data_IF_056473353014
#
_entry.id   IF_056473353014
#
_cell.length_a   1.000
_cell.length_b   1.000
_cell.length_c   1.000
_cell.angle_alpha   90.00
_cell.angle_beta   90.00
_cell.angle_gamma   90.00
#
_symmetry.space_group_name_H-M   'P 1'
#
loop_
_entity.id
_entity.type
_entity.pdbx_description
1 polymer ?
#
# COMPACT_ATOMS: atom_id res chain seq x y z
N UNK A 1 38.18 -25.25 15.94
CA UNK A 1 36.88 -25.99 15.13
C UNK A 1 35.76 -25.96 16.42
N UNK A 2 34.65 -24.85 16.17
CA UNK A 2 33.61 -24.49 17.32
C UNK A 2 32.06 -25.38 16.67
N UNK A 3 31.68 -25.93 16.76
CA UNK A 3 30.28 -26.17 15.88
C UNK A 3 29.54 -25.64 16.47
N UNK A 4 28.65 -24.40 16.44
CA UNK A 4 27.32 -23.90 16.63
C UNK A 4 26.25 -24.22 16.19
N UNK A 5 25.61 -24.79 17.15
CA UNK A 5 24.26 -25.65 16.47
C UNK A 5 23.15 -24.48 15.96
N UNK A 6 22.62 -24.66 14.69
CA UNK A 6 21.69 -23.93 14.29
C UNK A 6 20.48 -24.80 14.50
N UNK A 7 19.94 -24.52 15.80
CA UNK A 7 18.47 -24.86 16.16
C UNK A 7 17.58 -24.64 15.12
N UNK A 8 17.14 -25.11 14.12
CA UNK A 8 16.16 -24.71 13.12
C UNK A 8 14.98 -25.37 13.91
N UNK A 9 14.03 -24.30 14.16
CA UNK A 9 12.53 -24.06 14.60
C UNK A 9 11.54 -24.94 13.59
N UNK A 10 11.26 -26.21 13.89
CA UNK A 10 10.12 -27.06 12.98
C UNK A 10 8.97 -26.42 13.31
N UNK A 11 8.52 -25.12 12.57
CA UNK A 11 7.05 -25.51 12.57
C UNK A 11 6.49 -26.65 11.81
N UNK A 12 6.10 -27.20 12.89
CA UNK A 12 4.90 -28.76 12.22
C UNK A 12 3.77 -27.64 11.73
N UNK A 13 3.84 -27.69 10.53
CA UNK A 13 2.34 -27.70 10.43
C UNK A 13 1.63 -28.80 10.04
N UNK A 14 0.69 -28.68 11.34
CA UNK A 14 -0.42 -29.53 11.55
C UNK A 14 -1.44 -29.47 9.91
N UNK A 15 -1.55 -29.97 8.62
CA UNK A 15 -2.36 -29.46 8.16
C UNK A 15 -3.63 -30.23 8.55
N UNK A 16 -4.08 -29.49 9.02
CA UNK A 16 -5.83 -28.98 9.32
C UNK A 16 -6.53 -29.43 7.53
N UNK A 17 -7.27 -30.26 7.92
CA UNK A 17 -8.27 -30.62 6.54
C UNK A 17 -8.47 -29.33 5.80
N UNK A 18 -8.89 -29.76 4.45
CA UNK A 18 -9.02 -28.60 3.78
C UNK A 18 -10.80 -28.15 4.12
N UNK A 19 -10.15 -26.34 4.19
CA UNK A 19 -10.87 -25.56 4.59
C UNK A 19 -12.12 -25.70 3.20
N UNK A 20 -12.98 -25.69 3.28
CA UNK A 20 -13.93 -25.63 2.16
C UNK A 20 -14.04 -24.60 1.83
N UNK A 21 -13.77 -23.48 1.39
CA UNK A 21 -13.87 -22.05 0.57
C UNK A 21 -14.62 -22.07 -1.05
N UNK A 22 -15.47 -22.14 -1.14
CA UNK A 22 -15.68 -22.19 -2.40
C UNK A 22 -15.42 -21.14 -3.62
N UNK A 23 -14.54 -20.03 -3.25
CA UNK A 23 -13.45 -19.20 -3.88
C UNK A 23 -12.46 -18.53 -2.60
N UNK A 24 -11.34 -18.07 -3.01
CA UNK A 24 -10.78 -17.41 -2.33
C UNK A 24 -11.03 -16.12 -1.40
N UNK A 25 -12.13 -14.94 -2.20
CA UNK A 25 -12.54 -14.46 -1.13
C UNK A 25 -13.14 -14.88 -0.11
N UNK A 26 -13.65 -15.89 0.08
CA UNK A 26 -14.47 -16.61 1.36
C UNK A 26 -13.61 -17.12 2.22
N UNK A 27 -12.80 -17.16 1.65
CA UNK A 27 -11.69 -18.08 2.66
C UNK A 27 -10.77 -16.68 3.33
N UNK A 28 -10.78 -15.51 2.76
CA UNK A 28 -9.91 -14.23 3.08
C UNK A 28 -11.26 -13.65 4.30
N UNK A 29 -12.41 -13.55 3.51
CA UNK A 29 -13.74 -12.97 4.50
C UNK A 29 -13.40 -13.50 5.66
N UNK A 30 -13.47 -15.21 6.23
CA UNK A 30 -13.86 -15.94 7.02
C UNK A 30 -12.37 -16.05 8.16
N UNK A 31 -11.77 -15.72 7.59
CA UNK A 31 -10.22 -15.66 8.55
C UNK A 31 -9.58 -14.62 8.58
N UNK A 32 -9.61 -13.90 7.43
CA UNK A 32 -8.90 -12.61 7.88
C UNK A 32 -9.54 -11.45 8.90
N UNK A 33 -8.86 -11.37 10.09
CA UNK A 33 -9.14 -10.81 11.09
C UNK A 33 -9.40 -9.09 11.12
N UNK A 34 -9.85 -8.24 10.97
CA UNK A 34 -10.22 -6.72 11.09
C UNK A 34 -11.62 -5.94 12.02
N UNK A 35 -10.30 -5.62 12.87
CA UNK A 35 -11.02 -5.02 13.87
C UNK A 35 -11.55 -3.84 13.97
N UNK A 36 -10.98 -3.30 12.84
CA UNK A 36 -11.29 -1.82 12.80
C UNK A 36 -12.37 -1.69 11.98
N UNK A 37 -13.49 -0.80 12.25
CA UNK A 37 -15.00 -0.87 12.03
C UNK A 37 -15.19 -0.29 10.74
N UNK A 38 -15.93 0.08 9.54
CA UNK A 38 -16.19 -0.09 8.57
C UNK A 38 -16.23 1.61 8.50
N UNK A 39 -15.94 2.42 8.03
CA UNK A 39 -16.11 3.64 8.05
C UNK A 39 -15.73 4.50 6.53
N UNK A 40 -16.46 5.65 6.09
CA UNK A 40 -16.45 6.37 4.91
C UNK A 40 -16.63 7.60 5.22
N UNK A 41 -15.85 8.50 4.31
CA UNK A 41 -15.68 9.90 4.27
C UNK A 41 -16.96 10.60 3.18
N UNK A 42 -18.06 11.65 3.99
CA UNK A 42 -19.00 11.90 3.51
C UNK A 42 -18.86 13.03 2.19
N UNK A 43 -17.22 12.90 2.08
CA UNK A 43 -17.23 13.77 0.73
C UNK A 43 -16.75 12.62 -0.43
N UNK A 44 -16.99 11.51 -0.48
CA UNK A 44 -16.15 10.69 -1.34
C UNK A 44 -16.29 11.00 -2.75
N UNK A 45 -18.14 11.13 -3.30
CA UNK A 45 -18.32 11.69 -4.43
C UNK A 45 -18.09 13.43 -5.08
N UNK A 46 -17.52 13.93 -4.26
CA UNK A 46 -17.09 15.61 -4.44
C UNK A 46 -15.46 14.97 -4.91
N UNK A 47 -14.69 14.49 -3.78
CA UNK A 47 -13.36 13.77 -4.38
C UNK A 47 -13.33 13.29 -5.97
N UNK A 48 -13.76 12.09 -5.81
CA UNK A 48 -13.90 11.00 -7.09
C UNK A 48 -14.56 12.02 -8.74
N UNK A 49 -15.17 13.18 -8.36
CA UNK A 49 -15.23 14.43 -9.37
C UNK A 49 -13.98 15.07 -9.60
N UNK A 50 -13.16 15.14 -8.92
CA UNK A 50 -11.90 15.96 -8.11
C UNK A 50 -10.76 15.30 -9.19
N UNK A 51 -10.57 13.74 -8.37
CA UNK A 51 -9.80 12.92 -9.10
C UNK A 51 -9.91 13.01 -10.91
N UNK A 52 -11.07 12.84 -11.32
CA UNK A 52 -11.63 12.70 -12.65
C UNK A 52 -11.03 14.08 -13.40
N UNK A 53 -11.14 15.44 -12.55
CA UNK A 53 -10.67 16.57 -13.05
C UNK A 53 -8.88 16.84 -13.42
N UNK A 54 -8.89 16.41 -12.01
CA UNK A 54 -7.05 16.88 -11.85
C UNK A 54 -6.21 15.70 -12.72
N UNK A 55 -6.73 14.37 -13.15
CA UNK A 55 -6.22 13.32 -13.87
C UNK A 55 -6.36 13.87 -15.24
N UNK A 56 -7.27 14.33 -16.02
CA UNK A 56 -7.94 15.53 -17.24
C UNK A 56 -6.66 16.88 -17.30
N UNK A 57 -6.99 17.84 -16.24
CA UNK A 57 -6.24 18.49 -16.53
C UNK A 57 -4.52 18.41 -16.75
N UNK A 58 -3.99 17.17 -16.05
CA UNK A 58 -2.57 17.12 -16.37
C UNK A 58 -1.97 15.78 -17.25
N UNK A 59 -3.14 15.84 -18.40
CA UNK A 59 -3.45 15.04 -19.43
C UNK A 59 -3.11 13.38 -19.12
N UNK A 60 -3.34 12.88 -17.83
CA UNK A 60 -2.83 11.10 -17.33
C UNK A 60 -4.56 10.56 -18.25
N UNK A 61 -5.67 11.16 -18.52
CA UNK A 61 -6.34 10.26 -18.60
C UNK A 61 -6.90 10.16 -20.13
N UNK A 62 -5.31 10.94 -21.08
CA UNK A 62 -5.35 10.86 -22.62
C UNK A 62 -4.96 9.80 -22.97
N UNK A 63 -4.44 8.59 -22.26
CA UNK A 63 -4.37 7.67 -22.25
C UNK A 63 -5.87 6.61 -21.84
N UNK A 64 -6.19 6.08 -22.40
CA UNK A 64 -7.57 5.55 -22.63
C UNK A 64 -7.72 4.01 -21.53
N UNK A 65 -6.60 3.58 -21.24
CA UNK A 65 -6.07 2.64 -19.94
C UNK A 65 -5.97 3.15 -18.96
N UNK A 66 -5.34 4.28 -18.79
CA UNK A 66 -5.52 5.11 -17.12
C UNK A 66 -7.41 5.15 -17.04
N UNK A 67 -7.34 6.05 -17.45
CA UNK A 67 -9.21 5.81 -17.48
C UNK A 67 -9.63 4.69 -17.18
N UNK A 68 -9.69 3.29 -17.72
CA UNK A 68 -10.71 2.11 -17.56
C UNK A 68 -9.68 1.47 -16.33
N UNK A 69 -8.13 2.00 -16.25
CA UNK A 69 -8.01 1.43 -14.55
C UNK A 69 -8.46 2.08 -13.25
N UNK A 70 -8.55 3.39 -13.77
CA UNK A 70 -8.97 4.38 -12.69
C UNK A 70 -10.69 4.04 -11.93
N UNK A 71 -11.50 3.96 -13.25
CA UNK A 71 -12.51 2.97 -13.05
C UNK A 71 -12.89 2.04 -12.53
N UNK A 72 -12.05 0.68 -12.10
CA UNK A 72 -11.82 -0.37 -11.45
C UNK A 72 -10.92 -0.19 -10.27
N UNK A 73 -10.52 0.98 -9.86
CA UNK A 73 -9.80 0.90 -8.83
C UNK A 73 -10.10 2.09 -7.70
N UNK A 74 -11.18 2.73 -8.39
CA UNK A 74 -11.89 3.78 -7.50
C UNK A 74 -10.91 4.27 -6.24
N UNK A 75 -10.16 5.73 -6.93
CA UNK A 75 -8.80 5.70 -5.98
C UNK A 75 -9.54 6.67 -4.56
N UNK A 76 -10.87 7.76 -5.46
CA UNK A 76 -12.11 8.13 -4.17
C UNK A 76 -12.32 7.70 -2.78
N UNK A 77 -12.52 6.31 -3.79
CA UNK A 77 -12.97 5.08 -2.56
C UNK A 77 -12.35 4.94 -1.39
N UNK A 78 -10.94 4.25 -1.92
CA UNK A 78 -9.78 4.01 -0.78
C UNK A 78 -9.82 5.32 0.06
N UNK A 79 -9.59 6.42 -0.44
CA UNK A 79 -9.65 7.85 0.32
C UNK A 79 -10.54 7.51 1.06
N UNK A 80 -11.66 7.92 0.87
CA UNK A 80 -12.87 7.98 2.08
C UNK A 80 -12.60 7.16 3.04
N UNK A 81 -12.44 5.28 3.00
CA UNK A 81 -12.27 4.54 3.41
C UNK A 81 -10.99 4.39 4.35
N UNK A 82 -9.70 5.13 4.08
CA UNK A 82 -8.70 5.08 4.90
C UNK A 82 -8.67 6.56 5.65
N UNK A 83 -9.52 7.18 5.60
CA UNK A 83 -9.41 8.56 6.10
C UNK A 83 -10.97 9.40 6.15
N UNK A 84 -12.03 8.41 7.47
CA UNK A 84 -12.76 8.77 6.65
C UNK A 84 -13.22 10.32 7.72
N UNK A 85 -12.75 11.10 8.41
CA UNK A 85 -12.78 11.95 9.48
C UNK A 85 -11.97 13.11 8.85
N UNK A 86 -11.07 12.83 7.59
CA UNK A 86 -10.68 14.27 7.40
C UNK A 86 -11.35 15.07 6.97
N UNK A 87 -10.65 16.60 6.49
CA UNK A 87 -11.91 17.34 5.60
C UNK A 87 -11.61 17.27 4.26
N UNK A 88 -12.54 17.97 3.49
CA UNK A 88 -12.39 17.44 2.40
C UNK A 88 -11.08 17.77 1.47
N UNK A 89 -10.42 18.98 1.96
CA UNK A 89 -9.26 19.35 0.98
C UNK A 89 -8.43 18.19 1.36
N UNK A 90 -8.01 17.92 2.86
CA UNK A 90 -7.26 16.59 2.58
C UNK A 90 -7.66 15.62 2.04
N UNK A 91 -8.62 15.31 1.87
CA UNK A 91 -9.25 14.07 1.10
C UNK A 91 -8.84 13.90 0.13
N UNK A 92 -9.01 15.38 -0.42
CA UNK A 92 -9.28 15.47 -2.20
C UNK A 92 -7.28 15.50 -2.66
N UNK A 93 -6.70 15.40 -1.70
CA UNK A 93 -5.19 15.40 -1.83
C UNK A 93 -4.73 13.97 -1.66
N UNK A 94 -5.70 13.63 -0.93
CA UNK A 94 -5.46 11.77 -0.37
C UNK A 94 -5.85 10.68 -1.76
N UNK A 95 -6.83 11.54 -2.22
CA UNK A 95 -7.42 10.55 -3.60
C UNK A 95 -6.45 10.81 -4.91
N UNK A 96 -6.03 12.09 -4.98
CA UNK A 96 -5.25 12.18 -6.10
C UNK A 96 -4.16 11.54 -6.25
N UNK A 97 -3.54 11.94 -4.81
CA UNK A 97 -2.11 11.06 -4.72
C UNK A 97 -2.66 9.49 -4.82
N UNK A 98 -3.50 8.89 -4.45
CA UNK A 98 -3.52 7.14 -4.80
C UNK A 98 -3.93 7.44 -6.29
N UNK A 99 -4.75 7.99 -6.83
CA UNK A 99 -4.87 7.91 -8.03
C UNK A 99 -3.62 8.14 -9.10
N UNK A 100 -2.56 9.25 -8.66
CA UNK A 100 -1.01 9.12 -9.25
C UNK A 100 -0.38 7.80 -9.11
N UNK A 101 -0.26 7.66 -7.56
CA UNK A 101 0.25 6.13 -7.70
C UNK A 101 -0.20 5.24 -8.24
N UNK A 102 -1.23 4.76 -8.62
CA UNK A 102 -2.08 3.96 -9.49
C UNK A 102 -1.28 4.14 -11.07
N UNK A 103 -1.51 5.22 -11.56
CA UNK A 103 -0.99 5.66 -12.80
C UNK A 103 0.94 5.09 -12.83
N UNK A 104 1.31 6.20 -11.62
CA UNK A 104 2.74 5.16 -11.97
C UNK A 104 3.00 4.47 -11.70
N UNK A 105 2.65 3.47 -11.25
CA UNK A 105 2.80 1.72 -10.63
C UNK A 105 2.29 1.44 -11.93
N UNK A 106 1.56 1.40 -11.99
CA UNK A 106 1.10 0.62 -13.88
C UNK A 106 1.94 0.76 -14.87
N UNK A 107 2.46 2.07 -14.94
CA UNK A 107 3.50 2.68 -15.84
C UNK A 107 4.82 2.29 -15.44
N UNK A 108 5.08 2.02 -14.49
CA UNK A 108 6.58 1.23 -13.84
C UNK A 108 6.60 -0.25 -13.98
N UNK A 109 5.57 -0.42 -13.94
CA UNK A 109 5.70 -1.97 -14.15
C UNK A 109 5.65 -2.66 -15.60
N UNK A 110 4.68 -1.67 -16.33
CA UNK A 110 4.75 -2.03 -18.06
C UNK A 110 6.22 -1.39 -19.08
N UNK A 111 6.76 -0.46 -18.14
CA UNK A 111 8.35 -0.04 -18.46
C UNK A 111 9.27 -0.73 -17.90
N UNK A 112 9.14 -1.52 -16.72
CA UNK A 112 10.44 -1.74 -16.00
C UNK A 112 10.17 -3.25 -16.07
N UNK A 113 9.06 -3.85 -16.00
CA UNK A 113 8.89 -5.73 -16.22
C UNK A 113 10.07 -6.48 -16.82
N UNK A 114 10.61 -6.32 -17.83
CA UNK A 114 12.08 -6.97 -18.95
C UNK A 114 13.06 -5.59 -18.80
N UNK A 115 13.14 -4.87 -18.39
CA UNK A 115 14.41 -3.79 -18.63
C UNK A 115 14.47 -3.03 -17.73
N UNK A 116 14.83 -3.30 -16.27
CA UNK A 116 14.56 -2.33 -15.10
C UNK A 116 15.06 -0.88 -15.19
N UNK A 117 16.25 -0.96 -15.67
CA UNK A 117 16.98 0.32 -16.13
C UNK A 117 16.50 1.18 -17.10
N UNK A 118 15.29 0.83 -17.53
CA UNK A 118 13.73 1.84 -18.34
C UNK A 118 13.59 2.39 -17.54
N UNK A 119 13.72 2.11 -16.17
CA UNK A 119 12.95 3.16 -15.05
C UNK A 119 13.30 4.79 -14.70
N UNK A 120 14.58 4.22 -15.11
CA UNK A 120 15.48 5.38 -14.46
C UNK A 120 15.31 7.15 -14.80
N UNK A 121 14.72 7.11 -15.69
CA UNK A 121 14.06 8.78 -16.56
C UNK A 121 13.43 8.85 -15.59
N UNK A 122 12.13 7.78 -15.44
CA UNK A 122 11.19 8.39 -14.54
C UNK A 122 11.69 8.50 -13.22
N UNK A 123 11.94 7.88 -12.54
CA UNK A 123 12.34 8.20 -11.05
C UNK A 123 13.37 9.35 -11.05
N UNK A 124 14.38 9.50 -11.70
CA UNK A 124 15.33 10.30 -11.94
C UNK A 124 14.53 12.15 -11.84
N UNK A 125 13.48 11.92 -12.94
CA UNK A 125 12.02 13.28 -12.79
C UNK A 125 11.93 13.53 -11.87
N UNK A 126 11.18 12.00 -10.98
CA UNK A 126 10.50 12.48 -9.74
C UNK A 126 11.17 13.24 -8.76
N UNK A 127 12.93 12.16 -8.65
CA UNK A 127 13.50 12.71 -7.77
C UNK A 127 13.88 14.31 -8.11
N UNK A 128 14.04 14.53 -9.30
CA UNK A 128 14.55 15.81 -9.30
C UNK A 128 13.42 17.22 -9.20
N UNK A 129 12.10 16.72 -9.32
CA UNK A 129 10.99 17.45 -9.14
C UNK A 129 11.12 17.51 -7.25
N UNK A 130 11.18 16.63 -6.70
CA UNK A 130 10.93 16.17 -5.32
C UNK A 130 11.74 16.77 -4.63
N UNK A 131 13.56 16.98 -4.66
CA UNK A 131 14.67 17.41 -4.32
C UNK A 131 15.00 18.50 -4.69
N UNK A 132 14.82 18.79 -6.05
CA UNK A 132 15.44 19.98 -6.63
C UNK A 132 14.72 20.74 -7.00
N UNK A 133 13.48 20.84 -7.26
CA UNK A 133 12.19 21.97 -7.63
C UNK A 133 12.64 21.64 -9.14
N UNK A 134 12.78 20.86 -9.74
CA UNK A 134 13.31 20.86 -11.23
C UNK A 134 12.34 21.04 -12.48
N UNK A 135 11.99 21.57 -13.53
CA UNK A 135 10.80 21.93 -13.69
C UNK A 135 10.17 20.26 -14.46
N UNK A 136 8.89 20.17 -14.76
CA UNK A 136 8.44 18.58 -15.34
C UNK A 136 9.01 18.56 -16.57
N UNK A 137 9.17 17.24 -17.62
CA UNK A 137 9.49 17.29 -18.58
C UNK A 137 8.47 16.16 -19.53
N UNK A 138 7.17 15.28 -18.29
CA UNK A 138 6.20 14.38 -18.87
C UNK A 138 4.76 15.02 -17.93
N UNK A 139 4.09 14.41 -18.42
CA UNK A 139 2.63 15.02 -17.90
C UNK A 139 2.36 13.57 -16.46
N UNK A 140 2.96 12.83 -15.91
CA UNK A 140 3.41 12.55 -15.23
C UNK A 140 4.30 13.38 -14.09
N UNK A 141 5.49 13.83 -14.89
CA UNK A 141 6.02 15.23 -13.78
C UNK A 141 5.11 16.17 -13.15
N UNK A 142 4.45 16.86 -14.21
CA UNK A 142 3.64 17.76 -14.21
C UNK A 142 2.58 17.34 -13.10
N UNK A 143 1.83 16.42 -13.41
CA UNK A 143 0.78 15.89 -12.07
C UNK A 143 1.95 16.08 -10.63
N UNK A 144 2.51 15.49 -10.63
CA UNK A 144 3.71 15.52 -9.23
C UNK A 144 4.06 16.41 -8.71
N UNK A 145 4.32 17.45 -9.74
CA UNK A 145 4.63 19.15 -9.48
C UNK A 145 3.69 19.40 -8.80
N UNK A 146 2.15 19.46 -9.43
CA UNK A 146 0.98 19.68 -8.71
C UNK A 146 0.46 19.05 -7.52
N UNK A 147 0.68 17.87 -7.27
CA UNK A 147 0.54 17.30 -5.70
C UNK A 147 1.47 17.60 -5.15
N UNK A 148 2.64 17.76 -5.14
CA UNK A 148 3.97 18.56 -4.25
C UNK A 148 3.34 20.01 -3.66
N UNK A 149 2.85 20.74 -4.23
CA UNK A 149 2.33 22.20 -4.46
C UNK A 149 0.78 22.18 -3.66
N UNK A 150 0.20 21.17 -3.59
CA UNK A 150 -0.85 20.99 -2.49
C UNK A 150 -0.44 20.29 -1.50
N UNK A 151 0.40 19.47 -1.33
CA UNK A 151 1.16 19.81 -0.23
C UNK A 151 1.81 20.34 0.29
N UNK A 152 2.62 20.91 0.28
CA UNK A 152 3.05 22.48 0.14
C UNK A 152 2.55 23.44 0.51
N UNK A 153 0.96 23.48 0.53
CA UNK A 153 -0.21 24.51 0.75
C UNK A 153 -0.98 23.83 2.05
N UNK A 154 -0.59 22.80 2.30
CA UNK A 154 -1.73 22.10 2.98
C UNK A 154 -0.83 21.91 4.29
N UNK A 155 0.28 21.42 4.44
CA UNK A 155 1.24 20.90 5.31
C UNK A 155 2.36 22.15 5.53
N UNK A 156 2.84 21.66 6.91
CA UNK A 156 3.82 22.77 7.21
C UNK A 156 5.20 22.43 6.43
N UNK A 157 5.99 22.91 6.32
CA UNK A 157 7.25 23.01 5.68
C UNK A 157 8.27 21.34 6.02
N UNK A 158 7.85 21.18 7.78
CA UNK A 158 8.81 19.93 7.75
C UNK A 158 7.62 18.76 7.48
N UNK A 159 6.11 18.99 7.41
CA UNK A 159 5.40 17.66 6.64
C UNK A 159 5.51 17.26 5.74
N UNK A 160 5.98 18.20 4.99
CA UNK A 160 6.06 18.87 3.08
C UNK A 160 7.21 17.93 2.56
N UNK A 161 8.31 18.36 3.58
CA UNK A 161 9.90 17.57 3.51
C UNK A 161 9.70 15.64 3.79
N UNK A 162 9.04 15.61 4.59
CA UNK A 162 8.69 14.09 5.03
C UNK A 162 7.62 13.38 4.11
N UNK A 163 7.11 14.12 3.42
CA UNK A 163 5.83 13.32 2.51
C UNK A 163 7.07 13.70 1.14
N UNK A 164 7.58 14.52 0.63
CA UNK A 164 8.76 14.52 -0.43
C UNK A 164 9.76 12.92 -0.51
N UNK A 165 10.24 13.33 1.33
CA UNK A 165 11.04 12.07 1.13
C UNK A 165 10.65 10.47 1.13
N UNK A 166 9.39 10.61 1.69
CA UNK A 166 8.82 9.32 1.81
C UNK A 166 8.04 8.72 -0.13
N UNK A 167 7.84 10.10 -0.46
CA UNK A 167 7.25 9.69 -1.76
C UNK A 167 8.87 9.38 -3.10
N UNK A 168 10.10 9.97 -2.40
CA UNK A 168 11.39 9.17 -3.48
C UNK A 168 11.49 7.74 -2.87
N UNK A 169 11.31 7.84 -1.89
CA UNK A 169 11.63 6.20 -1.02
C UNK A 169 10.90 5.37 -2.13
N UNK A 170 9.48 5.44 -1.94
CA UNK A 170 8.36 5.02 -2.63
C UNK A 170 8.83 4.40 -4.04
N UNK A 171 9.38 5.40 -4.86
CA UNK A 171 9.70 5.61 -6.24
C UNK A 171 10.95 4.44 -6.35
N UNK A 172 11.72 4.73 -5.32
CA UNK A 172 12.82 3.43 -5.60
C UNK A 172 12.84 2.40 -5.12
N UNK A 173 11.54 2.03 -4.57
CA UNK A 173 11.41 0.82 -4.23
C UNK A 173 10.45 -0.03 -5.07
N UNK A 174 10.34 0.78 -6.48
CA UNK A 174 9.64 0.40 -7.17
C UNK A 174 10.40 -0.27 -8.53
N UNK A 175 12.04 0.29 -8.44
CA UNK A 175 13.29 -0.70 -9.18
C UNK A 175 13.90 -1.63 -8.64
N UNK A 176 13.66 -1.63 -7.30
CA UNK A 176 14.08 -3.26 -6.79
C UNK A 176 13.07 -3.96 -7.16
N UNK A 177 11.42 -3.54 -6.94
CA UNK A 177 10.60 -4.80 -7.20
C UNK A 177 10.84 -4.86 -9.17
N UNK A 178 10.99 -3.61 -10.00
CA UNK A 178 11.00 -4.20 -11.53
C UNK A 178 12.49 -5.22 -11.61
N UNK A 179 13.81 -4.92 -10.50
CA UNK A 179 14.76 -5.72 -10.46
C UNK A 179 14.68 -7.20 -10.24
N UNK A 180 13.71 -7.31 -9.09
CA UNK A 180 13.77 -8.36 -9.07
C UNK A 180 12.65 -9.32 -9.44
N UNK A 181 11.92 -8.86 -9.82
CA UNK A 181 10.95 -9.69 -11.36
C UNK A 181 11.72 -10.26 -12.27
N UNK A 182 12.58 -9.20 -12.76
CA UNK A 182 13.36 -9.25 -14.03
C UNK A 182 14.84 -10.33 -14.06
N UNK A 183 14.72 -11.36 -12.82
CA UNK A 183 15.85 -11.87 -12.89
C UNK A 183 14.94 -13.39 -12.23
N UNK A 184 15.74 -14.81 -12.98
CA UNK A 184 15.06 -15.64 -12.42
C UNK A 184 16.60 -16.09 -11.32
N UNK A 185 16.63 -17.31 -10.36
CA UNK A 185 15.36 -17.57 -9.53
C UNK A 185 15.23 -17.22 -8.25
N UNK A 186 14.24 -18.30 -6.96
CA UNK A 186 13.38 -17.80 -6.35
C UNK A 186 13.44 -16.64 -5.67
N UNK A 187 12.92 -15.44 -5.77
CA UNK A 187 12.74 -13.94 -4.90
C UNK A 187 12.30 -15.14 -3.37
N UNK A 188 13.52 -15.10 -2.43
CA UNK A 188 12.97 -15.27 -1.04
C UNK A 188 12.69 -14.26 -0.60
N UNK A 189 11.68 -15.36 0.62
CA UNK A 189 9.88 -14.75 1.34
C UNK A 189 10.96 -13.00 1.92
N UNK A 190 12.08 -13.13 2.71
CA UNK A 190 12.11 -12.03 3.26
C UNK A 190 12.84 -10.84 2.56
N UNK A 191 13.37 -11.13 0.94
CA UNK A 191 13.23 -10.01 -0.24
C UNK A 191 11.72 -9.78 -0.29
N UNK A 192 11.01 -10.65 -0.71
CA UNK A 192 9.42 -9.90 -0.81
C UNK A 192 9.18 -9.55 -0.24
N UNK A 193 8.72 -9.46 1.29
CA UNK A 193 8.57 -8.77 2.30
C UNK A 193 9.33 -7.55 2.62
N UNK A 194 10.65 -7.36 2.05
CA UNK A 194 11.12 -6.20 2.39
C UNK A 194 10.89 -5.12 0.95
N UNK A 195 10.69 -5.80 -0.28
CA UNK A 195 10.80 -4.97 -1.21
C UNK A 195 8.84 -4.46 -1.38
N UNK A 196 8.20 -5.57 -0.70
CA UNK A 196 6.73 -5.24 -0.72
C UNK A 196 6.58 -3.81 0.59
N UNK A 197 7.57 -3.95 1.10
CA UNK A 197 7.32 -2.80 2.26
C UNK A 197 7.86 -1.52 2.01
N UNK A 198 8.34 -1.58 0.62
CA UNK A 198 8.93 -0.04 -0.05
C UNK A 198 8.22 0.03 -1.15
N UNK A 199 7.75 -0.73 -1.68
CA UNK A 199 6.25 -0.90 -2.73
C UNK A 199 5.09 -0.47 -2.13
N UNK A 200 4.71 -0.40 -0.44
CA UNK A 200 3.40 -0.16 -0.30
C UNK A 200 2.75 0.94 -0.64
N UNK A 201 3.54 2.13 -0.85
CA UNK A 201 3.39 3.25 -0.89
C UNK A 201 2.49 4.35 0.01
N UNK A 202 2.12 3.30 1.35
CA UNK A 202 1.50 4.39 2.49
C UNK A 202 2.27 5.59 2.93
N UNK A 203 3.24 5.01 3.42
CA UNK A 203 4.49 6.03 4.19
C UNK A 203 4.19 7.64 3.61
N UNK A 204 4.42 7.89 2.46
CA UNK A 204 4.06 9.24 1.69
C UNK A 204 2.53 9.62 2.36
N UNK A 205 1.78 9.20 2.93
CA UNK A 205 0.31 9.56 3.12
C UNK A 205 0.30 10.25 4.69
N UNK A 206 1.43 9.42 5.63
CA UNK A 206 1.35 9.94 7.21
C UNK A 206 1.40 11.43 7.06
N UNK A 207 1.70 12.37 6.60
CA UNK A 207 2.19 13.65 7.36
C UNK A 207 1.26 14.57 6.35
N UNK A 208 -0.03 13.78 5.64
CA UNK A 208 -1.42 14.30 5.65
C UNK A 208 -2.42 14.15 6.42
N UNK A 209 -1.74 13.01 6.93
CA UNK A 209 -2.63 12.05 8.80
C UNK A 209 -2.33 12.98 9.59
N UNK A 210 -1.12 13.74 9.37
CA UNK A 210 -0.56 14.45 10.37
C UNK A 210 -1.48 16.15 10.15
N UNK A 211 -1.22 16.59 8.92
CA UNK A 211 -1.56 18.20 8.40
C UNK A 211 -3.46 17.69 9.04
N UNK A 212 -4.32 17.04 9.24
CA UNK A 212 -5.33 16.70 9.26
C UNK A 212 -5.51 16.97 11.16
N UNK A 213 -4.72 16.63 11.89
CA UNK A 213 -4.58 17.47 13.09
C UNK A 213 -4.83 18.61 13.21
N UNK A 214 -4.78 19.09 14.57
CA UNK A 214 -5.23 20.54 15.06
C UNK A 214 -3.97 21.08 15.39
N UNK A 215 -2.98 20.50 15.30
CA UNK A 215 -1.33 20.53 16.17
C UNK A 215 -0.51 20.01 15.25
N UNK A 216 0.72 20.23 15.20
CA UNK A 216 1.92 19.15 14.18
C UNK A 216 2.86 18.34 15.78
N UNK A 217 2.77 17.30 15.29
CA UNK A 217 2.70 15.99 16.06
C UNK A 217 4.77 16.89 16.76
N UNK A 218 4.56 16.40 17.77
CA UNK A 218 5.87 16.77 18.57
C UNK A 218 7.33 15.73 17.94
N UNK A 219 8.57 16.73 17.59
CA UNK A 219 9.67 15.68 17.16
C UNK A 219 10.14 14.48 17.85
N UNK A 220 9.45 14.36 19.22
CA UNK A 220 9.44 12.86 20.26
C UNK A 220 8.58 12.03 19.71
N UNK A 221 7.62 12.59 19.49
CA UNK A 221 6.14 11.16 19.82
C UNK A 221 6.55 10.82 18.31
N UNK A 222 7.19 11.64 16.92
CA UNK A 222 7.34 11.01 15.78
C UNK A 222 8.13 10.15 15.32
N UNK A 223 9.59 10.43 16.33
CA UNK A 223 10.71 9.93 16.22
C UNK A 223 10.07 8.80 17.83
N UNK A 224 8.91 8.15 18.15
CA UNK A 224 9.63 7.57 18.91
C UNK A 224 9.62 5.83 18.44
N UNK A 225 10.23 5.04 19.30
CA UNK A 225 10.89 3.63 18.90
C UNK A 225 9.06 3.19 18.23
N UNK A 226 8.31 3.33 19.02
CA UNK A 226 7.17 2.46 18.98
C UNK A 226 6.33 3.13 17.73
N UNK A 227 5.99 4.57 17.53
CA UNK A 227 5.25 5.38 16.69
C UNK A 227 5.78 4.43 15.38
N UNK A 228 7.43 4.30 15.04
CA UNK A 228 7.99 3.74 13.89
C UNK A 228 7.14 2.27 13.61
N UNK A 229 7.55 1.48 14.80
CA UNK A 229 6.97 0.18 14.50
C UNK A 229 5.44 0.27 13.97
N UNK A 230 4.28 0.88 14.51
CA UNK A 230 3.40 0.91 13.82
C UNK A 230 3.19 1.53 12.32
N UNK A 231 3.97 2.92 12.56
CA UNK A 231 3.94 2.79 10.53
C UNK A 231 4.82 1.71 10.22
N UNK A 232 5.35 0.85 10.54
CA UNK A 232 5.29 0.02 10.03
C UNK A 232 4.56 -1.51 9.48
N UNK A 233 4.24 -1.66 10.68
CA UNK A 233 3.06 -2.60 10.85
C UNK A 233 2.08 -2.42 10.05
N UNK A 234 1.67 -1.31 9.77
CA UNK A 234 0.12 -0.26 8.77
C UNK A 234 0.72 -0.27 7.65
N UNK A 235 2.09 0.19 7.10
CA UNK A 235 2.42 -0.38 5.69
C UNK A 235 2.08 -1.97 5.58
N UNK A 236 2.93 -2.83 6.06
CA UNK A 236 2.57 -4.03 5.98
C UNK A 236 1.80 -4.41 5.85
N UNK A 237 0.86 -4.08 6.85
CA UNK A 237 -1.04 -4.67 6.59
C UNK A 237 -1.61 -4.48 5.24
N UNK A 238 -1.56 -2.96 5.10
CA UNK A 238 -2.13 -2.62 4.45
C UNK A 238 -1.51 -2.42 2.45
N UNK A 239 -0.59 -3.45 2.27
CA UNK A 239 -0.16 -3.81 0.92
C UNK A 239 -0.41 -5.53 1.32
N UNK A 240 -0.50 -5.87 2.13
CA UNK A 240 -0.43 -7.47 2.25
C UNK A 240 -1.84 -8.02 1.93
N UNK A 241 -2.78 -6.88 2.88
CA UNK A 241 -3.95 -7.41 2.39
C UNK A 241 -4.41 -7.30 0.75
N UNK A 242 -4.10 -6.55 0.05
CA UNK A 242 -4.44 -6.58 -1.50
C UNK A 242 -3.88 -7.18 -2.29
N UNK A 243 -2.89 -7.90 -1.49
CA UNK A 243 -2.02 -9.27 -2.10
C UNK A 243 -2.94 -10.56 -2.37
N UNK A 244 -4.07 -10.40 -1.17
CA UNK A 244 -4.72 -11.63 -0.71
C UNK A 244 -5.72 -11.98 -2.11
N UNK A 245 -6.07 -10.47 -2.62
CA UNK A 245 -7.14 -10.27 -3.04
C UNK A 245 -6.84 -10.63 -5.21
N UNK A 246 -5.35 -10.19 -4.74
CA UNK A 246 -4.65 -9.92 -6.54
C UNK A 246 -4.41 -11.24 -6.98
N UNK A 247 -3.92 -12.13 -6.09
CA UNK A 247 -3.32 -13.26 -6.01
C UNK A 247 -3.37 -14.43 -7.23
N UNK A 248 -4.75 -14.41 -7.74
CA UNK A 248 -4.97 -15.38 -8.62
C UNK A 248 -4.50 -14.40 -9.99
N UNK A 249 -4.72 -13.23 -10.08
CA UNK A 249 -4.50 -12.42 -11.04
C UNK A 249 -2.75 -12.28 -11.32
N UNK A 250 -2.31 -12.13 -10.17
CA UNK A 250 -0.84 -12.21 -10.39
C UNK A 250 -0.30 -13.51 -10.63
N UNK A 251 -0.97 -14.54 -10.06
CA UNK A 251 -0.20 -15.90 -10.66
C UNK A 251 -0.07 -15.87 -12.05
N UNK A 252 -1.58 -16.05 -12.52
CA UNK A 252 -1.69 -16.06 -13.96
C UNK A 252 -0.42 -14.91 -14.60
N UNK A 253 -0.41 -14.10 -14.08
CA UNK A 253 0.55 -13.32 -14.93
C UNK A 253 2.15 -13.51 -14.80
N UNK A 254 2.60 -14.31 -13.41
CA UNK A 254 3.82 -14.74 -13.28
C UNK A 254 4.36 -14.04 -12.31
N UNK A 255 4.02 -13.10 -11.73
CA UNK A 255 4.09 -11.34 -10.98
C UNK A 255 5.27 -12.56 -9.52
N UNK A 256 6.02 -12.25 -8.98
CA UNK A 256 7.21 -12.43 -8.29
C UNK A 256 7.34 -12.01 -7.24
N UNK A 257 6.58 -10.27 -6.76
CA UNK A 257 6.11 -9.82 -5.54
C UNK A 257 4.92 -9.89 -4.73
N UNK A 258 4.47 -11.06 -4.31
CA UNK A 258 3.37 -10.76 -3.69
C UNK A 258 3.46 -11.59 -2.32
N UNK A 259 2.90 -11.40 -1.08
CA UNK A 259 2.62 -12.31 -0.05
C UNK A 259 2.61 -13.55 0.08
N UNK A 260 1.35 -13.75 -0.26
CA UNK A 260 0.56 -15.44 -0.67
C UNK A 260 1.52 -15.80 -1.85
N UNK A 261 1.59 -15.43 -3.06
CA UNK A 261 2.54 -16.07 -3.77
C UNK A 261 4.41 -16.16 -3.38
N UNK A 262 4.62 -15.76 -2.55
CA UNK A 262 5.66 -15.78 -1.86
C UNK A 262 5.68 -17.39 -1.02
N UNK A 263 4.19 -17.23 -0.14
CA UNK A 263 4.32 -18.67 0.94
C UNK A 263 4.48 -19.48 -0.07
N UNK A 264 3.46 -19.84 -1.56
CA UNK A 264 2.89 -20.35 -2.04
C UNK A 264 4.62 -21.09 -2.55
N UNK A 265 5.37 -20.75 -3.24
CA UNK A 265 7.07 -21.07 -3.42
C UNK A 265 7.65 -21.38 -2.18
N UNK A 266 7.41 -20.69 -1.35
CA UNK A 266 8.72 -20.97 0.00
C UNK A 266 8.07 -22.79 0.72
N UNK A 267 6.50 -22.94 0.43
CA UNK A 267 6.52 -24.00 1.22
C UNK A 267 5.34 -25.08 0.10
N UNK A 268 5.98 -24.80 -0.88
CA UNK A 268 5.49 -25.53 -2.25
C UNK A 268 3.89 -26.07 -1.89
N UNK A 269 3.17 -25.55 -1.50
CA UNK A 269 1.76 -25.55 -0.90
C UNK A 269 1.02 -25.32 -2.04
N UNK A 270 -0.70 -24.94 -1.59
CA UNK A 270 -1.46 -24.83 -2.33
C UNK A 270 -1.96 -23.68 -2.68
N UNK A 271 -2.01 -22.15 -3.78
CA UNK A 271 -2.70 -21.28 -3.46
C UNK A 271 -3.76 -21.15 -2.33
N UNK A 272 -4.57 -21.74 -2.37
CA UNK A 272 -5.59 -21.74 -0.91
C UNK A 272 -4.42 -21.89 0.66
N UNK A 273 -4.04 -22.25 1.03
CA UNK A 273 -2.67 -23.15 1.92
C UNK A 273 -1.98 -21.85 2.19
N UNK A 274 -1.25 -20.89 0.77
CA UNK A 274 -0.57 -19.78 0.83
C UNK A 274 -1.09 -18.46 1.17
N UNK A 275 -2.54 -18.38 0.56
CA UNK A 275 -3.31 -17.44 1.00
C UNK A 275 -3.56 -17.03 2.88
N UNK A 276 -3.83 -18.68 2.89
CA UNK A 276 -3.81 -18.84 4.85
C UNK A 276 -2.99 -18.73 5.50
N UNK A 277 -1.85 -19.08 4.95
CA UNK A 277 -0.37 -18.59 5.50
C UNK A 277 -0.28 -17.32 5.61
N UNK A 278 -0.64 -16.65 4.33
CA UNK A 278 -0.31 -14.95 4.54
C UNK A 278 -1.45 -13.85 5.06
N UNK A 279 -2.95 -14.53 5.56
CA UNK A 279 -3.87 -14.14 6.39
C UNK A 279 -3.19 -14.96 8.43
N UNK A 280 -2.79 -15.65 8.64
CA UNK A 280 -2.00 -15.52 9.59
C UNK A 280 -0.90 -14.32 9.94
N UNK A 281 -0.26 -14.04 8.76
CA UNK A 281 1.14 -12.98 9.19
C UNK A 281 0.11 -11.54 9.42
N UNK A 282 -0.35 -11.61 8.43
CA UNK A 282 -1.49 -10.15 8.61
C UNK A 282 -2.17 -9.73 9.86
N UNK A 283 -2.72 -11.51 10.17
CA UNK A 283 -3.91 -11.01 11.83
C UNK A 283 -2.49 -10.79 12.69
N UNK A 284 -1.54 -11.14 12.54
CA UNK A 284 -0.54 -11.27 13.69
C UNK A 284 -0.01 -9.95 13.37
N UNK A 285 -0.37 -9.24 12.76
CA UNK A 285 0.41 -7.55 12.40
C UNK A 285 -0.20 -7.20 13.11
N UNK A 286 -1.91 -7.15 13.16
CA UNK A 286 -3.09 -6.36 13.00
C UNK A 286 -2.53 -6.39 14.91
N UNK A 287 -2.82 -7.42 15.15
CA UNK A 287 -2.53 -7.82 16.78
C UNK A 287 -1.66 -6.96 17.20
N UNK A 288 -0.14 -6.91 16.65
CA UNK A 288 1.01 -6.38 17.24
C UNK A 288 0.37 -4.65 17.08
N UNK A 289 -0.26 -4.45 16.14
CA UNK A 289 -0.44 -2.71 16.18
C UNK A 289 -1.31 -2.52 16.90
N UNK A 290 -2.24 -3.13 17.91
CA UNK A 290 -3.34 -2.78 18.55
C UNK A 290 -2.60 -2.86 19.89
N UNK A 291 -1.81 -3.92 20.25
CA UNK A 291 -0.77 -4.41 21.33
C UNK A 291 -0.04 -2.79 21.21
N UNK A 292 0.84 -2.79 20.64
CA UNK A 292 1.23 -1.51 20.72
C UNK A 292 0.89 -0.59 20.72
N UNK A 293 -0.29 0.03 20.42
CA UNK A 293 -0.83 1.26 20.20
C UNK A 293 -1.84 1.62 21.41
N UNK A 294 -2.16 -0.07 22.33
CA UNK A 294 -3.10 0.63 23.52
C UNK A 294 -1.97 0.88 24.53
N UNK A 295 -0.85 0.26 24.34
CA UNK A 295 0.39 0.69 25.19
C UNK A 295 0.40 1.96 25.21
N UNK A 296 0.88 2.53 23.60
CA UNK A 296 1.57 3.65 24.32
C UNK A 296 0.64 5.01 23.96
N UNK A 297 -0.75 4.54 23.83
CA UNK A 297 -2.10 5.81 23.40
C UNK A 297 -1.98 6.53 24.67
N UNK A 298 -1.94 6.27 26.09
CA UNK A 298 -1.46 7.15 27.29
C UNK A 298 -0.77 8.12 27.05
N UNK A 299 0.60 7.73 26.45
CA UNK A 299 1.24 8.74 26.39
C UNK A 299 1.48 10.05 25.20
N UNK A 300 0.08 9.37 24.79
CA UNK A 300 0.22 10.29 23.24
C UNK A 300 -0.51 11.45 23.37
N UNK A 301 0.14 12.75 22.64
CA UNK A 301 -0.42 13.79 22.73
C UNK A 301 -2.00 13.30 21.60
N UNK A 302 -3.25 14.43 21.43
CA UNK A 302 -4.30 14.13 20.75
C UNK A 302 -3.93 14.25 19.33
N UNK A 303 -2.56 15.05 18.99
CA UNK A 303 -2.69 14.85 17.32
C UNK A 303 -1.64 13.23 16.95
N UNK A 304 -1.22 12.94 18.13
CA UNK A 304 -0.05 11.52 18.29
C UNK A 304 -0.94 10.74 17.69
N UNK A 305 -2.26 10.31 18.97
CA UNK A 305 -3.66 9.43 18.24
C UNK A 305 -4.00 9.55 17.33
N UNK A 306 -3.83 10.61 16.77
CA UNK A 306 -5.33 10.86 15.55
C UNK A 306 -4.33 10.65 14.45
N UNK A 307 -2.55 10.67 14.43
CA UNK A 307 -1.63 10.19 13.21
C UNK A 307 -1.73 8.85 13.26
N UNK A 308 -1.45 7.81 14.60
CA UNK A 308 -2.07 6.67 14.38
C UNK A 308 -3.36 6.18 13.99
N UNK A 309 -4.45 6.72 14.52
CA UNK A 309 -5.73 6.70 13.47
C UNK A 309 -5.47 6.16 12.09
N UNK A 310 -4.75 7.64 11.62
CA UNK A 310 -4.57 7.68 9.90
C UNK A 310 -3.71 6.32 9.96
N UNK A 311 -2.68 5.65 10.38
CA UNK A 311 -2.27 4.24 10.14
C UNK A 311 -3.02 3.70 10.36
N UNK A 312 -3.98 2.84 11.14
CA UNK A 312 -5.07 1.92 11.40
C UNK A 312 -6.27 2.57 10.12
N UNK A 313 -6.46 3.49 9.88
CA UNK A 313 -7.08 3.65 8.67
C UNK A 313 -6.40 3.45 7.36
N UNK A 314 -5.40 3.46 7.29
CA UNK A 314 -4.92 2.25 5.96
C UNK A 314 -5.18 0.81 5.88
N UNK A 315 -4.75 0.63 7.16
CA UNK A 315 -5.43 -0.75 7.28
C UNK A 315 -6.64 -1.25 7.02
N UNK A 316 -7.22 -0.62 7.15
CA UNK A 316 -8.90 -0.70 7.19
C UNK A 316 -9.50 -0.65 5.98
N UNK A 317 -8.63 0.92 5.36
CA UNK A 317 -9.40 1.54 4.13
C UNK A 317 -9.11 0.48 3.08
N UNK A 318 -7.25 -0.30 3.25
CA UNK A 318 -7.13 -1.37 2.20
C UNK A 318 -8.32 -2.36 1.85
N UNK A 319 -8.73 -3.16 3.26
CA UNK A 319 -9.65 -4.28 3.94
C UNK A 319 -10.97 -4.00 2.81
N UNK A 320 -11.52 -3.34 3.15
CA UNK A 320 -13.08 -2.90 2.74
C UNK A 320 -12.93 -2.20 0.99
N UNK A 321 -12.07 -1.68 0.64
CA UNK A 321 -12.13 -1.36 -0.60
C UNK A 321 -11.19 -2.44 -1.72
N UNK A 322 -10.48 -3.59 -1.46
CA UNK A 322 -10.44 -4.78 -1.59
C UNK A 322 -11.08 -5.53 -2.07
N UNK A 323 -12.43 -5.61 -1.33
CA UNK A 323 -13.65 -6.45 -1.38
C UNK A 323 -14.82 -5.42 -1.94
N UNK A 324 -14.78 -4.55 -2.38
CA UNK A 324 -15.63 -3.35 -2.65
C UNK A 324 -15.21 -3.32 -4.40
N UNK A 325 -13.88 -3.00 -4.36
CA UNK A 325 -14.02 -2.42 -6.00
C UNK A 325 -13.37 -3.91 -7.19
N UNK A 326 -13.93 -3.15 -8.81
CA UNK A 326 -13.82 -3.91 -9.48
C UNK A 326 -12.87 -4.59 -10.20
N UNK A 327 -11.58 -4.22 -9.30
CA UNK A 327 -10.37 -4.36 -9.50
C UNK A 327 -10.10 -5.74 -9.01
N UNK A 328 -10.62 -6.19 -8.34
CA UNK A 328 -10.38 -7.90 -7.78
C UNK A 328 -11.31 -8.73 -7.94
N UNK A 329 -12.55 -8.68 -9.20
CA UNK A 329 -13.41 -9.25 -9.08
C UNK A 329 -13.10 -10.91 -10.00
N UNK A 330 -11.74 -10.94 -10.21
CA UNK A 330 -11.19 -12.45 -10.66
C UNK A 330 -10.98 -13.13 -8.96
N UNK A 331 -10.99 -12.57 -7.98
CA UNK A 331 -11.01 -13.23 -6.77
C UNK A 331 -12.42 -13.87 -6.27
N UNK A 332 -13.42 -12.99 -6.40
CA UNK A 332 -14.89 -13.16 -6.71
C UNK A 332 -15.58 -14.93 -7.80
N UNK A 333 -14.36 -14.82 -8.87
CA UNK A 333 -14.95 -15.43 -9.95
C UNK A 333 -14.44 -17.08 -9.80
N UNK A 334 -13.53 -17.53 -8.81
CA UNK A 334 -12.83 -18.73 -8.29
C UNK A 334 -14.34 -19.46 -7.71
N UNK A 335 -15.24 -20.20 -8.65
CA UNK A 335 -16.28 -21.06 -8.56
C UNK A 335 -15.25 -22.54 -9.33
N UNK A 336 -14.92 -23.29 -8.43
CA UNK A 336 -14.51 -24.92 -9.17
C UNK A 336 -14.20 -24.88 -10.41
N UNK A 337 -12.76 -24.96 -10.88
CA UNK A 337 -12.55 -25.71 -11.60
C UNK A 337 -12.23 -27.22 -11.01
N UNK A 338 -12.06 -28.25 -11.80
CA UNK A 338 -11.94 -29.54 -11.03
C UNK A 338 -10.68 -30.04 -10.30
#
# INVERSE_FOLDING_TARGET
MTTVSTTHEEITVALREEIPADNLKDLIDANLHMPFPFLSNPHESESAAGVDTWLRTWGLTDDPAVAAMIAKTRPAELASYNSPTVDRDVLQIVANQIAYQFVFDDLAEEVGRRWPGRLLPMLSESVGILRDGQPPSTPLGAALTDLYRQVQERCTPAQAARWAWNSREYVHGLLYEAVAQSHSPPVRMGLCNSIRSLTAGVEPFYPLCEAAQPHELDPEELHHPVMRRLGRLSADAAVWIPDLFSAVKEQQAGEMINLALAYQRAYECSLSQAVMLAIRRINSTIDEFETLYEEIKPELSPAGVGYVEGMSGWIRGCYYWSRAVPRYADAMAMSSVH
#
